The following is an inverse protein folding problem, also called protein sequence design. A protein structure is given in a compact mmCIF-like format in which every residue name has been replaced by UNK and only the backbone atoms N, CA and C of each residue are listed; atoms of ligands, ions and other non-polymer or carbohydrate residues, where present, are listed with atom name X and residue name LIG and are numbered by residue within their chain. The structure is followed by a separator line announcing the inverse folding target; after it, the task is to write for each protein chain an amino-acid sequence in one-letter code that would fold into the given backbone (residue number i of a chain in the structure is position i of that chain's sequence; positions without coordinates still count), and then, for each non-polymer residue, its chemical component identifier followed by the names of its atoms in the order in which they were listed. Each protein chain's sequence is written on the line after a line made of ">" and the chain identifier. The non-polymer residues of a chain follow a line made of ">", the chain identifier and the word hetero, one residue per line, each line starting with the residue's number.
data_IF_742205454608
#
_entry.id   IF_742205454608
#
_cell.length_a   1.000
_cell.length_b   1.000
_cell.length_c   1.000
_cell.angle_alpha   90.00
_cell.angle_beta   90.00
_cell.angle_gamma   90.00
#
_symmetry.space_group_name_H-M   'P 1'
#
loop_
_entity.id
_entity.type
_entity.pdbx_description
1 polymer ?
#
# COMPACT_ATOMS: atom_id res chain seq x y z
N UNK A 1 15.62 -23.80 -22.47
CA UNK A 1 16.72 -23.54 -21.03
C UNK A 1 16.77 -24.58 -19.88
N UNK A 2 15.49 -24.90 -18.94
CA UNK A 2 15.58 -25.53 -17.75
C UNK A 2 15.73 -27.54 -18.53
N UNK A 3 15.16 -27.13 -19.88
CA UNK A 3 15.16 -28.62 -19.91
C UNK A 3 16.69 -29.13 -20.27
N UNK A 4 17.41 -28.29 -20.59
CA UNK A 4 19.05 -28.98 -20.76
C UNK A 4 19.70 -28.52 -19.82
N UNK A 5 19.20 -28.00 -18.63
CA UNK A 5 19.99 -27.65 -17.22
C UNK A 5 20.47 -28.79 -16.83
N UNK A 6 18.61 -29.42 -16.99
CA UNK A 6 18.34 -30.76 -16.35
C UNK A 6 18.95 -32.15 -16.83
N UNK A 7 19.23 -32.30 -17.87
CA UNK A 7 19.89 -33.07 -19.03
C UNK A 7 21.63 -33.06 -18.48
N UNK A 8 22.00 -31.94 -17.73
CA UNK A 8 23.42 -32.23 -17.78
C UNK A 8 23.69 -32.01 -15.85
N UNK A 9 22.71 -32.36 -15.12
CA UNK A 9 22.87 -31.97 -13.60
C UNK A 9 23.44 -31.04 -13.27
N UNK A 10 23.23 -29.99 -13.74
CA UNK A 10 23.37 -28.35 -13.63
C UNK A 10 22.73 -28.06 -12.49
N UNK A 11 21.40 -28.70 -11.85
CA UNK A 11 20.25 -28.31 -11.39
C UNK A 11 20.78 -28.85 -10.03
N UNK A 12 21.59 -28.55 -9.53
CA UNK A 12 21.66 -28.24 -8.00
C UNK A 12 20.26 -27.73 -7.16
N UNK A 13 19.26 -29.25 -7.01
CA UNK A 13 18.06 -28.70 -5.85
C UNK A 13 19.16 -28.04 -4.53
N UNK A 14 18.91 -27.18 -4.27
CA UNK A 14 19.10 -26.59 -2.40
C UNK A 14 18.88 -27.89 -1.33
N UNK A 15 19.75 -28.79 -1.10
CA UNK A 15 19.71 -29.74 -0.21
C UNK A 15 19.58 -29.08 1.46
N UNK A 16 19.83 -27.74 1.67
CA UNK A 16 19.38 -27.42 3.06
C UNK A 16 18.07 -26.85 3.21
N UNK A 17 17.49 -27.84 4.35
CA UNK A 17 16.42 -26.82 4.80
C UNK A 17 16.18 -25.90 5.07
N UNK A 18 15.89 -24.79 4.48
CA UNK A 18 15.66 -23.38 5.31
C UNK A 18 15.19 -23.61 6.57
N UNK A 19 15.76 -23.15 7.91
CA UNK A 19 14.94 -22.74 8.76
C UNK A 19 14.96 -21.19 9.04
N UNK A 20 13.35 -21.38 8.67
CA UNK A 20 13.00 -19.50 9.13
C UNK A 20 13.21 -19.42 10.91
N UNK A 21 13.94 -18.03 11.04
CA UNK A 21 14.35 -17.77 12.30
C UNK A 21 13.58 -17.25 12.56
N UNK A 22 11.98 -17.47 12.30
CA UNK A 22 11.18 -16.98 13.00
C UNK A 22 10.68 -14.90 13.28
N UNK A 23 11.80 -14.43 12.07
CA UNK A 23 11.37 -12.84 12.64
C UNK A 23 10.37 -12.60 12.50
N UNK A 24 10.15 -11.45 13.25
CA UNK A 24 9.22 -10.74 13.74
C UNK A 24 8.58 -9.85 12.65
N UNK A 25 7.18 -9.58 11.87
CA UNK A 25 7.12 -8.57 11.49
C UNK A 25 7.13 -7.08 11.68
N UNK A 26 7.30 -5.92 11.19
CA UNK A 26 7.03 -4.72 11.81
C UNK A 26 5.74 -4.28 11.02
N UNK A 27 4.48 -4.67 11.85
CA UNK A 27 3.33 -4.42 11.87
C UNK A 27 3.05 -3.26 12.33
N UNK A 28 2.37 -1.72 11.43
CA UNK A 28 2.20 -1.15 11.36
C UNK A 28 0.76 -1.18 12.49
N UNK A 29 0.32 -0.18 13.13
CA UNK A 29 -0.79 0.07 14.55
C UNK A 29 -1.85 0.20 13.73
N UNK A 30 -2.97 -0.47 14.28
CA UNK A 30 -4.27 -0.63 14.02
C UNK A 30 -5.36 -0.39 14.98
N UNK A 31 -4.93 0.27 16.40
CA UNK A 31 -5.54 0.61 17.37
C UNK A 31 -7.14 1.63 17.80
N UNK A 32 -6.89 2.97 16.50
CA UNK A 32 -7.90 3.65 16.20
C UNK A 32 -8.37 3.79 14.95
N UNK A 33 -9.34 4.29 14.34
CA UNK A 33 -9.66 4.44 12.70
C UNK A 33 -8.73 5.54 12.66
N UNK A 34 -8.70 5.50 11.19
CA UNK A 34 -7.73 6.39 10.12
C UNK A 34 -6.14 6.37 11.29
N UNK A 35 -5.68 5.44 11.74
CA UNK A 35 -4.38 5.36 11.86
C UNK A 35 -3.59 4.62 10.59
N UNK A 36 -4.40 3.58 10.65
CA UNK A 36 -3.53 2.46 9.06
C UNK A 36 -4.54 2.27 8.61
N UNK A 37 -4.26 2.67 6.81
CA UNK A 37 -5.03 2.16 5.71
C UNK A 37 -4.25 1.24 5.00
N UNK A 38 -4.57 0.23 4.28
CA UNK A 38 -4.28 -0.58 3.44
C UNK A 38 -4.91 -0.59 2.17
N UNK A 39 -3.81 0.19 1.12
CA UNK A 39 -4.65 -0.04 -0.38
C UNK A 39 -4.15 -0.61 -1.24
N UNK A 40 -4.72 -1.13 -2.33
CA UNK A 40 -4.58 -1.90 -3.69
C UNK A 40 -5.30 -1.36 -4.92
N UNK A 41 -4.33 -1.34 -5.89
CA UNK A 41 -5.76 -1.27 -7.12
C UNK A 41 -5.65 -1.95 -7.82
N UNK A 42 -7.07 -2.32 -8.43
CA UNK A 42 -7.79 -4.07 -8.48
C UNK A 42 -7.47 -3.71 -9.97
N UNK A 43 -7.46 -4.22 -10.75
CA UNK A 43 -7.38 -4.73 -12.49
C UNK A 43 -6.45 -5.08 -13.17
N UNK A 44 -6.77 -4.90 -14.51
CA UNK A 44 -7.85 -4.82 -15.33
C UNK A 44 -9.18 -5.26 -14.89
N UNK A 45 -10.08 -4.25 -14.83
CA UNK A 45 -11.07 -4.78 -14.49
C UNK A 45 -12.27 -4.96 -16.01
N UNK A 46 -13.19 -5.07 -15.99
CA UNK A 46 -14.18 -5.10 -17.62
C UNK A 46 -15.68 -4.57 -17.43
N UNK A 47 -16.05 -3.61 -18.11
CA UNK A 47 -17.56 -2.81 -18.10
C UNK A 47 -18.31 -4.35 -19.30
N UNK A 48 -19.29 -4.25 -19.29
CA UNK A 48 -20.05 -4.72 -20.68
C UNK A 48 -19.49 -4.26 -21.94
N UNK A 49 -18.90 -5.10 -22.64
CA UNK A 49 -17.96 -4.51 -24.00
C UNK A 49 -16.50 -4.82 -23.50
N UNK A 50 -15.75 -4.41 -24.17
CA UNK A 50 -13.94 -4.10 -24.14
C UNK A 50 -13.47 -3.00 -23.19
N UNK A 51 -14.48 -2.17 -22.50
CA UNK A 51 -13.89 -1.51 -21.82
C UNK A 51 -13.49 -1.59 -20.71
N UNK A 52 -12.32 -1.37 -20.26
CA UNK A 52 -11.53 -1.74 -19.21
C UNK A 52 -11.39 -0.64 -17.87
N UNK A 53 -11.49 -0.63 -16.93
CA UNK A 53 -11.01 -0.01 -15.66
C UNK A 53 -10.12 -0.59 -14.67
N UNK A 54 -9.97 -0.07 -13.36
CA UNK A 54 -9.41 -0.10 -12.69
C UNK A 54 -9.95 0.21 -11.51
N UNK A 55 -10.08 -0.26 -10.08
CA UNK A 55 -10.62 0.09 -8.95
C UNK A 55 -9.59 0.31 -7.87
N UNK A 56 -9.24 1.57 -7.44
CA UNK A 56 -8.34 1.75 -6.12
C UNK A 56 -9.80 1.70 -4.99
N UNK A 57 -9.02 0.48 -4.08
CA UNK A 57 -9.43 0.21 -3.04
C UNK A 57 -9.03 0.37 -1.97
N UNK A 58 -9.73 1.26 -1.04
CA UNK A 58 -9.10 0.98 0.18
C UNK A 58 -9.54 0.75 1.76
N UNK A 59 -8.92 0.20 2.70
CA UNK A 59 -9.21 -0.53 3.64
C UNK A 59 -8.78 -0.30 4.96
N UNK A 60 -9.60 0.75 6.08
CA UNK A 60 -9.23 0.61 7.46
C UNK A 60 -8.91 -0.65 8.35
N UNK A 61 -7.67 -0.75 9.34
CA UNK A 61 -7.49 -1.77 9.61
C UNK A 61 -7.96 -1.71 10.69
N UNK A 62 -8.06 -0.69 11.76
CA UNK A 62 -9.14 -0.47 12.95
C UNK A 62 -10.48 -1.08 12.63
N UNK A 63 -10.79 -0.51 11.31
CA UNK A 63 -12.43 -0.89 11.49
C UNK A 63 -12.96 -1.43 10.66
N UNK A 64 -12.24 -1.90 9.44
CA UNK A 64 -12.45 -2.44 8.41
C UNK A 64 -13.42 -1.75 7.74
N UNK A 65 -13.90 -0.54 7.85
CA UNK A 65 -14.09 0.87 6.79
C UNK A 65 -13.48 0.29 5.57
N UNK A 66 -14.58 0.47 4.50
CA UNK A 66 -13.50 0.90 3.04
C UNK A 66 -14.08 1.84 1.96
N UNK A 67 -13.39 2.15 1.49
CA UNK A 67 -13.34 3.51 0.29
C UNK A 67 -13.05 2.67 -1.36
N UNK A 68 -13.71 3.13 -2.20
CA UNK A 68 -13.86 2.44 -3.21
C UNK A 68 -13.75 3.69 -4.40
N UNK A 69 -12.38 3.56 -5.47
CA UNK A 69 -12.59 4.84 -6.92
C UNK A 69 -12.18 4.29 -7.74
N UNK A 70 -13.10 4.06 -8.36
CA UNK A 70 -12.90 3.28 -9.76
C UNK A 70 -12.68 4.53 -10.85
N UNK A 71 -11.41 4.33 -11.88
CA UNK A 71 -11.16 5.03 -12.85
C UNK A 71 -10.93 4.03 -14.53
N UNK A 72 -10.70 4.58 -15.39
CA UNK A 72 -10.52 4.17 -16.58
C UNK A 72 -8.92 4.16 -16.96
N UNK A 73 -8.33 5.05 -15.82
CA UNK A 73 -6.58 5.10 -16.23
C UNK A 73 -6.21 4.56 -14.48
N UNK A 74 -4.96 3.94 -15.16
CA UNK A 74 -4.04 4.24 -13.81
C UNK A 74 -2.84 5.42 -14.12
N UNK A 75 -3.15 6.39 -14.78
CA UNK A 75 -1.89 7.13 -14.91
C UNK A 75 -2.31 7.89 -13.17
N UNK A 76 -0.96 8.34 -12.85
CA UNK A 76 -0.62 9.30 -11.43
C UNK A 76 -1.67 10.20 -11.03
N UNK A 77 -2.47 10.83 -11.94
CA UNK A 77 -3.56 12.01 -11.31
C UNK A 77 -4.95 11.08 -11.30
N UNK A 78 -4.96 10.20 -11.69
CA UNK A 78 -6.01 9.21 -11.37
C UNK A 78 -6.02 8.37 -10.33
N UNK A 79 -4.58 7.90 -9.65
CA UNK A 79 -4.49 7.76 -8.65
C UNK A 79 -4.40 8.61 -7.66
N UNK A 80 -3.62 9.67 -7.69
CA UNK A 80 -4.43 11.30 -6.78
C UNK A 80 -6.11 11.42 -6.10
N UNK A 81 -6.37 10.87 -7.16
CA UNK A 81 -8.31 11.73 -7.63
C UNK A 81 -8.46 10.63 -7.04
N UNK A 82 -8.14 9.75 -7.12
CA UNK A 82 -9.06 8.07 -6.29
C UNK A 82 -8.79 8.38 -4.89
N UNK A 83 -7.37 8.40 -4.11
CA UNK A 83 -7.36 8.64 -2.97
C UNK A 83 -7.79 9.95 -2.65
N UNK A 84 -7.63 10.59 -3.15
CA UNK A 84 -9.13 12.23 -2.55
C UNK A 84 -10.11 12.01 -2.22
N UNK A 85 -10.45 11.24 -3.29
CA UNK A 85 -12.10 10.99 -3.49
C UNK A 85 -11.90 10.27 -2.18
N UNK A 86 -11.58 9.40 -1.77
CA UNK A 86 -11.83 7.96 -0.87
C UNK A 86 -11.48 9.03 0.21
N UNK A 87 -10.73 9.75 0.43
CA UNK A 87 -10.20 10.27 2.09
C UNK A 87 -11.26 11.66 2.14
N UNK A 88 -12.11 12.05 1.30
CA UNK A 88 -13.54 13.06 1.32
C UNK A 88 -14.28 12.46 2.45
N UNK A 89 -14.10 10.87 2.08
CA UNK A 89 -15.32 10.35 2.70
C UNK A 89 -15.28 9.49 3.54
N UNK A 90 -13.69 9.04 3.85
CA UNK A 90 -13.34 8.16 4.65
C UNK A 90 -12.85 8.96 6.05
N UNK A 91 -11.51 10.51 5.59
CA UNK A 91 -10.60 10.48 6.26
C UNK A 91 -9.32 10.35 6.08
N UNK A 92 -8.45 11.40 6.03
CA UNK A 92 -6.71 10.91 6.22
C UNK A 92 -6.13 9.99 7.14
N UNK A 93 -5.50 8.67 6.97
CA UNK A 93 -4.88 8.45 7.86
C UNK A 93 -3.49 8.90 7.70
N UNK A 94 -3.04 8.31 9.80
CA UNK A 94 -1.99 8.89 9.25
C UNK A 94 -0.84 7.81 8.62
N UNK A 95 -1.21 6.31 8.77
CA UNK A 95 -0.04 5.75 7.84
C UNK A 95 -0.79 5.00 6.44
N UNK A 96 -0.46 4.81 5.30
CA UNK A 96 -0.88 4.28 4.52
C UNK A 96 0.11 2.86 4.20
N UNK A 97 -0.66 1.96 4.32
CA UNK A 97 0.11 0.45 3.82
C UNK A 97 -0.15 0.14 2.54
N UNK A 98 0.86 -0.04 1.51
CA UNK A 98 0.94 -0.47 0.00
C UNK A 98 1.98 -1.41 -0.34
N UNK A 99 1.78 -1.91 -1.14
CA UNK A 99 2.41 -2.86 -2.44
C UNK A 99 3.52 -2.23 -2.97
N UNK A 100 4.64 -2.80 -3.90
CA UNK A 100 5.26 -2.01 -4.71
C UNK A 100 4.92 -2.13 -6.00
N UNK A 101 3.71 -1.59 -6.05
CA UNK A 101 3.40 -0.92 -7.68
C UNK A 101 3.77 0.07 -8.01
N UNK A 102 4.69 -0.03 -9.37
CA UNK A 102 4.82 0.88 -9.93
C UNK A 102 3.88 2.34 -9.87
N UNK A 103 2.94 2.71 -10.03
CA UNK A 103 1.97 3.20 -10.16
C UNK A 103 1.71 4.44 -8.71
N UNK A 104 2.28 3.59 -8.01
CA UNK A 104 2.62 4.42 -6.65
C UNK A 104 4.05 5.49 -6.04
N UNK A 105 4.91 5.06 -7.24
CA UNK A 105 6.36 5.77 -6.52
C UNK A 105 7.22 6.04 -7.04
N UNK A 106 6.44 5.46 -8.68
CA UNK A 106 7.43 6.28 -9.98
C UNK A 106 7.57 5.21 -10.66
N UNK A 107 8.81 5.71 -11.41
CA UNK A 107 9.41 5.14 -12.77
C UNK A 107 10.65 4.49 -12.46
N UNK A 108 11.20 3.88 -10.70
CA UNK A 108 12.48 2.88 -10.97
C UNK A 108 12.85 2.00 -11.84
N UNK A 109 14.05 1.85 -12.07
CA UNK A 109 15.31 2.10 -11.75
C UNK A 109 15.68 3.71 -12.87
N UNK A 110 14.95 4.78 -13.19
CA UNK A 110 15.31 5.64 -13.69
C UNK A 110 15.31 7.01 -13.49
N UNK A 111 14.45 7.02 -12.25
CA UNK A 111 14.25 8.31 -11.11
C UNK A 111 14.17 7.23 -9.55
N UNK A 112 14.95 6.43 -8.87
CA UNK A 112 14.31 5.99 -8.14
C UNK A 112 14.48 6.72 -6.84
N UNK A 113 15.04 7.96 -6.84
CA UNK A 113 15.05 9.29 -6.08
C UNK A 113 13.77 10.69 -6.37
N UNK A 114 12.70 10.13 -6.83
CA UNK A 114 12.11 11.04 -7.79
C UNK A 114 10.79 11.48 -6.83
N UNK A 115 10.60 10.38 -6.15
CA UNK A 115 9.46 10.84 -5.18
C UNK A 115 7.90 10.73 -6.20
N UNK A 116 7.40 9.33 -5.98
CA UNK A 116 6.31 9.30 -6.93
C UNK A 116 5.07 9.86 -5.94
N UNK A 117 3.54 10.35 -6.99
CA UNK A 117 3.15 11.15 -7.00
C UNK A 117 2.31 10.69 -5.76
N UNK A 118 2.09 9.74 -5.09
CA UNK A 118 1.26 9.16 -4.15
C UNK A 118 2.23 9.67 -2.62
N UNK A 119 3.57 9.42 -2.89
CA UNK A 119 4.58 9.74 -1.64
C UNK A 119 4.57 11.30 -1.52
N UNK A 120 4.50 12.57 -2.48
CA UNK A 120 4.10 14.15 -2.68
C UNK A 120 2.92 13.98 -2.01
N UNK A 121 1.92 13.62 -2.58
CA UNK A 121 0.43 13.84 -2.14
C UNK A 121 0.05 13.24 -0.32
N UNK A 122 0.77 12.10 0.09
CA UNK A 122 1.01 11.80 0.98
C UNK A 122 1.94 12.57 2.04
N UNK A 123 2.81 12.95 1.81
CA UNK A 123 3.92 13.74 2.75
C UNK A 123 3.17 15.27 2.79
N UNK A 124 2.60 15.95 1.99
CA UNK A 124 1.85 17.42 1.97
C UNK A 124 0.23 16.68 2.82
N UNK A 125 0.18 15.94 3.26
CA UNK A 125 -1.03 16.00 4.13
C UNK A 125 -0.42 15.08 5.49
N UNK A 126 0.88 14.93 5.84
CA UNK A 126 1.29 14.17 6.93
C UNK A 126 0.81 12.81 7.34
N UNK A 127 0.92 12.10 5.98
CA UNK A 127 0.75 11.07 6.14
C UNK A 127 2.09 10.24 5.82
N UNK A 128 2.20 9.41 6.21
CA UNK A 128 3.36 8.42 6.11
C UNK A 128 3.12 6.98 5.18
N UNK A 129 3.75 7.16 4.22
CA UNK A 129 3.44 5.66 3.39
C UNK A 129 4.44 4.59 3.91
N UNK A 130 4.39 3.43 3.74
CA UNK A 130 4.21 1.95 4.37
C UNK A 130 4.68 1.42 3.02
N UNK A 131 5.75 0.59 2.19
CA UNK A 131 5.65 0.10 1.23
C UNK A 131 5.82 -1.41 2.17
N UNK A 132 5.15 -2.04 1.83
CA UNK A 132 5.21 -3.81 1.98
C UNK A 132 6.79 -4.20 1.13
N UNK A 133 7.07 -5.50 1.88
CA UNK A 133 8.27 -5.95 1.66
C UNK A 133 7.81 -6.44 -0.35
N UNK A 134 8.93 -6.74 -1.16
CA UNK A 134 9.08 -7.03 -2.20
C UNK A 134 8.45 -8.41 -2.57
N UNK A 135 7.31 -8.87 -3.21
CA UNK A 135 7.24 -10.22 -3.32
C UNK A 135 6.26 -10.82 -1.78
N UNK A 136 6.03 -10.21 -0.71
CA UNK A 136 5.28 -10.91 0.23
C UNK A 136 4.03 -9.84 0.11
N UNK A 137 2.92 -10.14 -1.07
CA UNK A 137 1.29 -9.55 -1.36
C UNK A 137 1.05 -9.55 0.56
N UNK A 138 0.91 -11.25 1.49
CA UNK A 138 -0.06 -11.42 2.54
C UNK A 138 0.45 -10.71 3.13
N UNK A 139 1.03 -9.75 3.38
CA UNK A 139 1.97 -8.71 4.27
C UNK A 139 0.36 -7.44 4.38
N UNK A 140 0.02 -7.17 3.07
CA UNK A 140 -1.37 -6.31 2.96
C UNK A 140 -2.76 -7.40 2.87
N UNK A 141 -2.86 -8.40 3.58
CA UNK A 141 -3.82 -9.36 3.86
C UNK A 141 -5.08 -8.98 4.25
N UNK A 142 -5.79 -7.34 4.49
CA UNK A 142 -6.85 -6.87 4.89
C UNK A 142 -7.55 -6.51 3.84
N UNK A 143 -6.85 -5.76 3.07
CA UNK A 143 -6.60 -5.63 1.83
C UNK A 143 -7.04 -6.39 0.51
N UNK A 144 -6.37 -7.34 0.37
CA UNK A 144 -6.21 -8.82 -0.24
C UNK A 144 -7.52 -9.24 -0.32
N UNK A 145 -7.98 -9.59 1.06
CA UNK A 145 -9.44 -10.24 1.85
C UNK A 145 -10.73 -9.82 1.27
N UNK A 146 -10.98 -8.21 1.32
CA UNK A 146 -11.11 -7.14 0.82
C UNK A 146 -11.33 -7.42 -0.65
N UNK A 147 -10.38 -7.66 -1.25
CA UNK A 147 -10.48 -7.70 -2.72
C UNK A 147 -11.26 -8.62 -3.55
N UNK A 148 -10.71 -9.77 -2.80
CA UNK A 148 -11.47 -11.11 -3.06
C UNK A 148 -12.97 -11.23 -2.88
N UNK A 149 -13.28 -10.62 -1.96
CA UNK A 149 -15.14 -9.97 -1.54
C UNK A 149 -15.66 -9.35 -2.75
N UNK A 150 -15.16 -8.24 -2.97
CA UNK A 150 -14.72 -7.25 -4.39
C UNK A 150 -15.48 -7.75 -5.35
N UNK A 151 -14.46 -8.80 -5.62
CA UNK A 151 -14.69 -9.64 -6.99
C UNK A 151 -15.08 -10.34 -6.56
N UNK A 152 -15.82 -10.93 -5.64
CA UNK A 152 -17.27 -12.47 -6.01
C UNK A 152 -18.30 -11.64 -5.45
N UNK A 153 -18.68 -10.29 -4.64
CA UNK A 153 -19.99 -9.81 -4.37
C UNK A 153 -20.17 -8.38 -5.65
N UNK A 154 -19.36 -8.17 -5.82
CA UNK A 154 -19.28 -7.13 -6.85
C UNK A 154 -19.19 -7.32 -8.55
N UNK A 155 -17.93 -7.37 -8.46
CA UNK A 155 -17.42 -7.73 -9.77
C UNK A 155 -17.90 -9.02 -10.65
N UNK A 156 -18.59 -9.72 -9.93
CA UNK A 156 -18.87 -11.17 -10.86
C UNK A 156 -20.25 -11.05 -10.44
N UNK A 157 -20.64 -10.44 -9.77
CA UNK A 157 -22.81 -10.36 -10.06
C UNK A 157 -23.82 -8.87 -10.25
N UNK A 158 -22.33 -7.98 -10.81
CA UNK A 158 -23.11 -6.93 -11.04
C UNK A 158 -22.74 -6.62 -12.46
N UNK A 159 -23.04 -6.57 -13.20
CA UNK A 159 -23.13 -5.95 -14.70
C UNK A 159 -23.24 -5.07 -14.59
N UNK A 160 -21.80 -3.79 -15.32
CA UNK A 160 -22.14 -2.21 -15.58
C UNK A 160 -21.94 -2.37 -16.75
N UNK A 161 -22.59 -0.83 -17.68
CA UNK A 161 -22.21 -0.68 -18.88
C UNK A 161 -22.07 0.95 -19.17
N UNK A 162 -21.68 1.99 -18.10
CA UNK A 162 -21.46 3.00 -18.34
C UNK A 162 -20.21 3.26 -17.01
N UNK A 163 -19.22 4.53 -17.10
CA UNK A 163 -18.24 4.54 -16.38
C UNK A 163 -19.45 5.63 -15.13
N UNK A 164 -20.20 5.86 -15.11
CA UNK A 164 -21.45 6.73 -14.35
C UNK A 164 -22.16 5.41 -13.56
N UNK A 165 -22.74 4.81 -14.17
CA UNK A 165 -22.67 3.51 -13.80
C UNK A 165 -21.67 2.91 -12.55
N UNK A 166 -20.69 2.43 -13.22
CA UNK A 166 -19.80 1.40 -12.34
C UNK A 166 -19.09 2.97 -11.35
N UNK A 167 -19.47 3.89 -11.13
CA UNK A 167 -18.99 4.88 -9.71
C UNK A 167 -20.17 4.80 -8.97
N UNK A 168 -21.45 4.98 -9.62
CA UNK A 168 -22.46 4.61 -8.76
C UNK A 168 -22.47 3.38 -7.89
N UNK A 169 -22.80 1.90 -8.43
CA UNK A 169 -22.82 0.58 -7.91
C UNK A 169 -21.51 0.76 -6.69
N UNK A 170 -20.19 1.22 -7.52
CA UNK A 170 -19.22 1.04 -6.65
C UNK A 170 -19.29 2.26 -5.40
N UNK A 171 -20.07 3.06 -5.07
CA UNK A 171 -20.54 3.62 -3.80
C UNK A 171 -21.47 3.01 -3.22
N UNK A 172 -22.13 2.63 -3.76
CA UNK A 172 -23.27 1.68 -3.27
C UNK A 172 -22.98 0.55 -2.48
N UNK A 173 -21.75 0.01 -3.05
CA UNK A 173 -21.10 -1.73 -2.38
C UNK A 173 -20.45 -0.87 -1.06
N UNK A 174 -19.53 0.39 -1.90
CA UNK A 174 -18.69 0.75 0.05
C UNK A 174 -19.65 0.76 0.84
N UNK A 175 -20.74 1.68 0.70
CA UNK A 175 -21.96 2.20 1.93
C UNK A 175 -22.19 0.63 2.25
N UNK A 176 -22.81 0.01 1.41
CA UNK A 176 -23.99 -1.61 1.76
C UNK A 176 -22.20 -2.17 2.71
N UNK A 177 -21.36 -2.07 2.40
CA UNK A 177 -20.16 -2.77 2.99
C UNK A 177 -19.87 -2.23 4.34
N UNK A 178 -19.86 -0.75 4.50
CA UNK A 178 -19.48 -0.05 5.33
C UNK A 178 -20.86 0.15 6.59
N UNK A 179 -21.91 -0.12 5.96
CA UNK A 179 -23.59 0.32 6.97
C UNK A 179 -23.48 -1.14 7.60
N UNK A 180 -23.55 -2.28 6.95
CA UNK A 180 -24.17 -3.69 6.75
C UNK A 180 -23.63 -4.80 6.96
N UNK A 181 -22.20 -4.82 6.77
CA UNK A 181 -21.45 -6.10 6.81
C UNK A 181 -20.94 -6.05 8.34
N UNK A 182 -20.64 -7.39 8.71
CA UNK A 182 -20.64 -7.70 10.33
C UNK A 182 -19.36 -7.87 10.56
N UNK A 183 -18.42 -8.10 11.34
CA UNK A 183 -17.24 -8.29 11.24
C UNK A 183 -16.52 -8.99 12.84
N UNK A 184 -16.47 -10.42 12.99
CA UNK A 184 -16.20 -10.37 14.42
C UNK A 184 -14.77 -9.86 14.85
N UNK A 185 -13.77 -9.37 14.46
CA UNK A 185 -12.80 -8.64 14.95
C UNK A 185 -13.62 -7.30 15.60
N UNK A 186 -14.67 -7.08 14.99
CA UNK A 186 -15.26 -5.97 15.64
C UNK A 186 -16.51 -6.28 16.78
N UNK A 187 -16.43 -7.28 17.27
CA UNK A 187 -17.39 -7.61 18.09
C UNK A 187 -19.05 -7.53 17.59
N UNK A 188 -18.80 -8.16 16.14
CA UNK A 188 -20.18 -8.35 15.50
C UNK A 188 -20.30 -6.88 15.06
N UNK A 189 -19.55 -5.84 14.97
CA UNK A 189 -20.18 -4.36 14.89
C UNK A 189 -19.76 -4.33 13.19
N UNK A 190 -20.78 -3.57 12.85
CA UNK A 190 -20.27 -2.92 11.47
C UNK A 190 -19.23 -1.84 11.17
N UNK A 191 -18.53 -1.80 10.54
CA UNK A 191 -17.65 -0.98 9.97
C UNK A 191 -17.97 0.81 10.81
N UNK A 192 -19.18 1.01 10.12
CA UNK A 192 -19.43 2.49 10.80
C UNK A 192 -19.84 2.28 12.59
N UNK A 193 -20.44 1.29 12.49
CA UNK A 193 -20.72 1.32 14.41
C UNK A 193 -19.25 0.77 14.98
N UNK A 194 -18.47 0.13 14.79
CA UNK A 194 -17.00 0.90 14.75
C UNK A 194 -16.37 1.73 15.38
N UNK A 195 -16.16 2.52 13.82
CA UNK A 195 -16.11 4.06 13.91
C UNK A 195 -16.75 4.84 15.28
N UNK A 196 -18.19 4.90 14.86
CA UNK A 196 -19.25 5.78 15.86
C UNK A 196 -18.51 5.20 17.39
N UNK A 197 -18.39 4.19 17.86
CA UNK A 197 -17.91 3.46 19.18
C UNK A 197 -16.72 4.15 19.75
N UNK A 198 -15.95 4.59 19.21
CA UNK A 198 -14.59 5.45 19.17
C UNK A 198 -14.48 6.74 19.44
N UNK A 199 -15.50 7.56 18.93
CA UNK A 199 -15.49 8.60 18.89
C UNK A 199 -14.08 9.70 18.60
N UNK A 200 -13.54 8.99 17.72
CA UNK A 200 -12.74 9.91 16.94
C UNK A 200 -12.66 10.90 15.99
N UNK A 201 -11.82 12.07 16.17
CA UNK A 201 -12.06 13.08 15.11
C UNK A 201 -10.95 12.64 13.94
N UNK A 202 -11.58 12.76 13.20
CA UNK A 202 -11.00 12.60 11.59
C UNK A 202 -10.42 13.86 10.70
N UNK A 203 -9.61 13.18 10.51
CA UNK A 203 -8.86 14.65 9.74
C UNK A 203 -9.17 14.57 8.28
N UNK A 204 -9.93 15.46 7.73
CA UNK A 204 -10.15 14.74 5.87
C UNK A 204 -9.32 16.51 5.52
N UNK A 205 -9.03 16.30 3.62
CA UNK A 205 -8.57 16.80 2.91
C UNK A 205 -9.14 18.42 3.55
N UNK A 206 -8.52 19.72 2.95
CA UNK A 206 -8.83 20.83 2.95
C UNK A 206 -9.50 21.64 2.21
N UNK A 207 -9.09 21.03 0.64
CA UNK A 207 -10.02 21.28 -0.70
C UNK A 207 -10.89 19.85 -1.44
N UNK A 208 -11.76 20.54 -1.67
CA UNK A 208 -12.83 19.28 -2.64
C UNK A 208 -12.16 18.77 -3.40
N UNK A 209 -11.12 19.25 -4.15
CA UNK A 209 -10.29 19.10 -5.63
C UNK A 209 -8.72 18.77 -4.93
N UNK A 210 -8.45 16.77 -5.62
CA UNK A 210 -6.93 16.69 -5.59
C UNK A 210 -6.41 17.42 -6.37
N UNK A 211 -5.05 17.84 -5.23
CA UNK A 211 -3.99 18.37 -6.18
C UNK A 211 -3.64 17.75 -7.52
N UNK A 212 -2.86 18.63 -8.44
CA UNK A 212 -2.35 18.34 -9.48
C UNK A 212 -1.54 17.51 -9.38
N UNK A 213 -1.13 16.56 -10.33
CA UNK A 213 -0.12 15.50 -10.36
C UNK A 213 1.74 16.27 -10.34
N UNK A 214 1.56 17.18 -11.08
CA UNK A 214 2.76 18.04 -10.44
C UNK A 214 3.14 19.15 -9.66
N UNK A 215 2.88 18.16 -8.22
CA UNK A 215 2.71 19.04 -6.69
C UNK A 215 4.33 19.28 -6.27
N UNK A 216 4.69 20.52 -5.89
CA UNK A 216 5.76 20.84 -5.27
C UNK A 216 6.20 19.46 -4.24
N UNK A 217 7.85 19.36 -4.62
CA UNK A 217 8.39 18.01 -3.53
C UNK A 217 8.45 18.65 -2.20
N UNK A 218 7.54 17.71 -1.37
CA UNK A 218 7.58 17.72 0.43
C UNK A 218 9.33 18.47 0.43
N UNK A 219 9.60 19.57 1.70
CA UNK A 219 10.47 19.48 2.33
C UNK A 219 10.43 18.73 3.92
N UNK A 220 9.43 18.07 3.96
CA UNK A 220 9.49 17.30 5.64
C UNK A 220 8.66 15.75 5.21
N UNK A 221 8.82 14.77 6.24
CA UNK A 221 8.09 13.91 6.21
C UNK A 221 8.72 13.10 6.18
N UNK A 222 8.17 11.79 6.04
CA UNK A 222 8.86 10.48 6.23
C UNK A 222 7.82 8.92 5.35
N UNK A 223 8.57 8.48 4.93
CA UNK A 223 8.31 7.02 4.06
C UNK A 223 8.87 6.42 4.17
N UNK A 224 8.42 4.90 4.52
CA UNK A 224 8.94 3.70 5.07
C UNK A 224 8.74 2.77 3.98
N UNK A 225 10.41 1.93 3.81
CA UNK A 225 9.88 0.57 3.18
C UNK A 225 10.52 -0.40 4.15
N UNK A 226 9.41 -1.67 3.88
CA UNK A 226 9.62 -2.73 4.86
C UNK A 226 10.92 -3.87 3.90
N UNK A 227 11.68 -4.23 4.67
CA UNK A 227 12.79 -4.92 3.83
C UNK A 227 13.27 -6.29 4.52
N UNK A 228 13.20 -7.58 3.67
CA UNK A 228 13.92 -8.63 4.26
C UNK A 228 15.35 -8.80 3.93
N UNK A 229 16.44 -8.74 4.60
CA UNK A 229 17.51 -8.81 4.33
C UNK A 229 18.08 -9.94 3.84
N UNK A 230 18.76 -10.20 2.53
CA UNK A 230 19.08 -11.49 1.88
C UNK A 230 19.92 -11.72 3.09
N UNK A 231 21.18 -13.03 2.01
CA UNK A 231 22.26 -13.74 2.41
C UNK A 231 23.20 -12.63 1.73
N UNK A 232 22.41 -11.81 0.82
CA UNK A 232 23.46 -10.98 0.01
C UNK A 232 24.09 -9.70 0.50
N UNK A 233 23.33 -9.52 1.77
CA UNK A 233 23.60 -8.34 3.17
C UNK A 233 23.22 -7.03 1.96
N UNK A 234 22.02 -7.13 1.14
CA UNK A 234 21.86 -5.46 0.37
C UNK A 234 20.49 -5.65 0.73
N UNK A 235 20.33 -3.81 1.16
CA UNK A 235 19.03 -3.46 1.10
C UNK A 235 18.54 -2.59 -0.42
N UNK A 236 17.89 -2.96 -0.56
CA UNK A 236 17.61 -2.39 -2.25
C UNK A 236 16.29 -1.46 -1.43
N UNK A 237 16.53 -0.09 -1.84
CA UNK A 237 15.56 0.84 -2.35
C UNK A 237 15.20 1.31 -3.51
N UNK A 238 14.49 1.49 -3.93
CA UNK A 238 13.85 1.47 -5.50
C UNK A 238 14.63 1.61 -6.17
N UNK A 239 15.58 0.17 -6.10
CA UNK A 239 16.68 0.08 -7.13
C UNK A 239 18.11 0.37 -6.98
N UNK A 240 18.39 0.86 -6.02
CA UNK A 240 19.94 1.59 -5.40
C UNK A 240 19.56 0.45 -4.21
N UNK A 241 20.86 -0.57 -4.19
CA UNK A 241 21.54 -1.15 -3.54
C UNK A 241 22.24 -0.24 -2.29
N UNK A 242 22.40 -0.78 -1.16
CA UNK A 242 23.15 -0.68 0.22
C UNK A 242 23.19 -1.68 0.56
N UNK A 243 25.17 -1.54 1.16
CA UNK A 243 25.41 -2.62 1.77
C UNK A 243 25.33 -2.21 3.53
N UNK A 244 24.64 -3.72 4.41
CA UNK A 244 23.93 -3.32 5.63
C UNK A 244 24.99 -4.39 6.46
N UNK A 245 24.78 -4.68 7.66
CA UNK A 245 25.79 -5.07 8.44
C UNK A 245 25.07 -6.72 8.60
N UNK A 246 26.23 -7.68 8.52
CA UNK A 246 25.98 -8.99 8.86
C UNK A 246 24.81 -9.43 9.83
N UNK A 247 24.58 -8.39 11.14
CA UNK A 247 23.56 -9.17 12.40
C UNK A 247 22.31 -8.83 11.73
N UNK A 248 21.98 -8.26 10.45
CA UNK A 248 19.99 -7.44 9.79
C UNK A 248 20.40 -8.95 8.89
N UNK A 249 20.66 -10.29 8.85
CA UNK A 249 21.37 -11.19 7.63
C UNK A 249 20.12 -11.99 8.27
N UNK A 250 18.62 -11.91 7.21
CA UNK A 250 17.46 -12.81 7.49
C UNK A 250 16.50 -12.18 8.19
N UNK A 251 16.45 -10.69 8.50
CA UNK A 251 15.90 -9.72 9.11
C UNK A 251 15.00 -9.10 8.61
N UNK A 252 13.95 -8.32 9.00
CA UNK A 252 13.22 -7.13 8.53
C UNK A 252 13.72 -6.44 8.97
N UNK A 253 14.07 -5.29 8.13
CA UNK A 253 14.11 -3.62 8.69
C UNK A 253 13.75 -2.69 8.01
N UNK A 254 13.02 -1.56 8.79
CA UNK A 254 12.24 -0.70 8.04
C UNK A 254 13.50 0.40 7.97
N UNK A 255 13.51 0.62 6.48
CA UNK A 255 13.97 1.39 5.81
C UNK A 255 13.20 3.39 5.95
N UNK A 256 13.61 3.71 6.49
CA UNK A 256 12.50 5.19 6.59
C UNK A 256 13.52 6.02 6.13
N UNK A 257 13.08 6.90 4.85
CA UNK A 257 13.62 8.13 4.06
C UNK A 257 13.22 9.14 4.73
N UNK A 258 13.52 10.08 5.08
CA UNK A 258 13.58 11.05 5.82
C UNK A 258 13.43 12.21 5.19
N UNK A 259 12.97 12.71 4.63
CA UNK A 259 12.80 14.38 3.62
C UNK A 259 13.32 15.43 4.13
N UNK A 260 13.43 15.91 5.59
CA UNK A 260 13.97 16.92 6.15
C UNK A 260 15.73 16.65 5.74
N UNK A 261 15.70 15.56 6.62
CA UNK A 261 17.00 15.18 7.17
C UNK A 261 18.07 14.73 5.89
N UNK A 262 17.49 14.47 4.72
CA UNK A 262 17.90 13.86 3.26
C UNK A 262 18.91 12.91 3.78
N UNK A 263 18.25 11.81 4.66
CA UNK A 263 18.50 10.38 5.30
C UNK A 263 17.85 8.96 5.28
N UNK A 264 18.32 7.98 4.84
CA UNK A 264 17.80 6.80 4.91
C UNK A 264 18.40 6.23 5.99
N UNK A 265 17.54 6.17 7.32
CA UNK A 265 17.72 5.52 8.32
C UNK A 265 17.11 4.05 8.49
N UNK A 266 17.81 3.12 8.76
CA UNK A 266 17.42 1.96 9.12
C UNK A 266 16.61 1.35 10.46
N UNK A 267 16.12 0.62 10.55
CA UNK A 267 15.70 0.03 11.98
C UNK A 267 15.15 -1.45 12.13
N UNK A 268 15.75 -1.93 13.64
CA UNK A 268 15.08 -3.18 13.59
C UNK A 268 14.72 -2.86 15.02
N UNK A 269 13.55 -3.75 15.01
CA UNK A 269 12.38 -3.15 16.34
C UNK A 269 12.11 -1.90 17.19
N UNK A 270 12.84 -1.13 16.17
CA UNK A 270 12.20 0.09 16.67
C UNK A 270 13.84 0.76 16.71
N UNK A 271 14.65 0.33 17.07
CA UNK A 271 16.35 0.82 17.27
C UNK A 271 16.42 0.91 15.91
N UNK A 272 17.36 2.45 15.79
CA UNK A 272 17.91 2.78 14.60
C UNK A 272 19.22 2.00 15.09
N UNK A 273 19.94 0.87 13.67
CA UNK A 273 20.74 0.71 13.59
C UNK A 273 21.56 0.61 12.22
N UNK A 274 21.50 1.73 11.77
CA UNK A 274 22.49 1.86 10.57
C UNK A 274 21.51 3.33 9.69
N UNK A 275 22.19 4.36 9.34
CA UNK A 275 21.98 5.18 7.99
C UNK A 275 23.10 5.69 7.06
N UNK A 276 22.14 5.67 6.39
CA UNK A 276 22.95 6.55 5.11
C UNK A 276 22.87 7.89 4.60
N UNK A 277 23.51 8.54 3.96
CA UNK A 277 23.03 9.76 2.81
C UNK A 277 22.51 9.33 1.90
N UNK A 278 21.17 10.37 1.76
CA UNK A 278 20.13 9.76 0.66
C UNK A 278 19.47 11.14 0.16
N UNK A 279 20.18 11.74 -0.56
CA UNK A 279 19.68 12.99 -1.57
C UNK A 279 18.54 12.86 -2.27
N UNK A 280 17.63 13.27 -1.78
CA UNK A 280 16.22 13.30 -2.90
C UNK A 280 16.58 14.47 -3.93
N UNK A 281 17.04 14.25 -5.32
CA UNK A 281 16.58 15.21 -6.33
C UNK A 281 15.23 15.96 -6.33
#
# INVERSE_FOLDING_TARGET
>A
INRILSRNDLTHRRTGKYEAKGTPYPKLPSLIPNQTHQADLVGPCYLQGPVRFYSLNVVDTATVRCGLSPSMSKSGQSILDGFWAIWMRMGIPDYIQIDNAMSFFGSPPSHPRGMGPLIRLCLHNEIEPWFIPMSEPWRNGMIENFNNRYQQMFLGKVVMSSQEELKARSLEFEQRHNSRYRYSKLGGKTPLKALAATNTRLRFPADDKAPNHRMKKPETGKYHLVRLIRNDLKLNIFGELFPVAPELKLEYVVATINVKEQKLKLFLDNIQVDEFKYTLR
#
